data_IF_779109165700
#
_entry.id   IF_779109165700
#
_cell.length_a   1.000
_cell.length_b   1.000
_cell.length_c   1.000
_cell.angle_alpha   90.00
_cell.angle_beta   90.00
_cell.angle_gamma   90.00
#
_symmetry.space_group_name_H-M   'P 1'
#
loop_
_entity.id
_entity.type
_entity.pdbx_description
1 polymer ?
#
# COMPACT_ATOMS: atom_id res chain seq x y z
N UNK A 1 19.26 -13.17 -11.53
CA UNK A 1 17.75 -12.42 -10.69
C UNK A 1 17.57 -11.24 -10.80
N UNK A 2 18.27 -10.34 -10.06
CA UNK A 2 18.13 -8.85 -9.94
C UNK A 2 18.52 -8.35 -11.54
N UNK A 3 19.85 -8.65 -11.92
CA UNK A 3 20.09 -8.02 -13.06
C UNK A 3 19.51 -8.90 -14.41
N UNK A 4 18.68 -9.96 -14.07
CA UNK A 4 17.76 -10.11 -15.38
C UNK A 4 16.60 -9.82 -15.31
N UNK A 5 15.82 -8.89 -14.10
CA UNK A 5 14.82 -8.51 -13.95
C UNK A 5 14.92 -6.56 -14.74
N UNK A 6 15.88 -6.20 -14.55
CA UNK A 6 16.04 -4.88 -14.50
C UNK A 6 16.61 -4.88 -16.15
N UNK A 7 17.71 -5.92 -16.69
CA UNK A 7 17.56 -5.83 -17.97
C UNK A 7 16.22 -6.44 -18.79
N UNK A 8 15.44 -7.32 -18.08
CA UNK A 8 13.91 -7.39 -18.63
C UNK A 8 13.34 -6.34 -18.73
N UNK A 9 13.46 -4.88 -17.73
CA UNK A 9 12.48 -3.73 -17.76
C UNK A 9 12.92 -2.98 -18.41
N UNK A 10 14.69 -3.09 -18.63
CA UNK A 10 15.09 -1.93 -19.93
C UNK A 10 14.75 -2.46 -20.84
N UNK A 11 14.64 -3.90 -21.56
CA UNK A 11 14.45 -4.05 -23.27
C UNK A 11 12.76 -3.93 -23.46
N UNK A 12 11.98 -4.15 -21.99
CA UNK A 12 10.68 -4.17 -22.69
C UNK A 12 10.03 -2.87 -22.99
N UNK A 13 9.06 -2.47 -23.99
CA UNK A 13 8.93 -1.30 -24.73
C UNK A 13 7.85 -1.05 -23.48
N UNK A 14 6.53 -1.79 -22.95
CA UNK A 14 5.76 -1.34 -22.02
C UNK A 14 5.91 -0.79 -20.68
N UNK A 15 6.80 -1.19 -20.31
CA UNK A 15 7.66 -0.96 -19.06
C UNK A 15 8.47 0.14 -19.31
N UNK A 16 9.36 0.37 -21.02
CA UNK A 16 9.89 1.97 -21.27
C UNK A 16 8.55 3.06 -21.16
N UNK A 17 7.74 2.79 -22.04
CA UNK A 17 6.74 3.85 -22.05
C UNK A 17 6.29 4.29 -20.60
N UNK A 18 5.94 3.54 -19.68
CA UNK A 18 5.45 3.67 -18.62
C UNK A 18 6.05 3.67 -17.29
N UNK A 19 7.80 4.10 -17.31
CA UNK A 19 8.59 4.36 -16.56
C UNK A 19 8.55 5.79 -16.01
N UNK A 20 8.56 6.07 -14.43
CA UNK A 20 8.49 7.09 -13.98
C UNK A 20 9.73 8.03 -14.81
N UNK A 21 10.07 8.99 -15.15
CA UNK A 21 11.23 9.76 -15.47
C UNK A 21 11.63 10.76 -14.34
N UNK A 22 12.86 9.91 -13.63
CA UNK A 22 13.28 10.82 -13.13
C UNK A 22 14.36 11.98 -12.90
N UNK A 23 13.91 13.04 -13.16
CA UNK A 23 14.96 13.93 -13.86
C UNK A 23 15.36 15.12 -12.24
N UNK A 24 14.82 14.29 -11.36
CA UNK A 24 15.23 15.16 -10.27
C UNK A 24 15.87 14.45 -9.05
N UNK A 25 17.08 14.91 -8.63
CA UNK A 25 18.25 13.92 -7.39
C UNK A 25 17.01 14.11 -6.40
N UNK A 26 17.34 12.58 -5.63
CA UNK A 26 16.45 12.54 -4.51
C UNK A 26 16.56 13.03 -3.33
N UNK A 27 15.60 13.98 -2.88
CA UNK A 27 15.42 15.35 -2.16
C UNK A 27 15.80 13.68 -0.51
N UNK A 28 16.26 13.89 0.41
CA UNK A 28 16.85 13.63 1.54
C UNK A 28 15.13 13.19 2.35
N UNK A 29 13.95 12.67 2.12
CA UNK A 29 13.11 12.41 3.15
C UNK A 29 13.67 11.45 4.32
N UNK A 30 13.59 12.49 5.37
CA UNK A 30 13.44 11.85 6.32
C UNK A 30 12.62 10.65 6.67
N UNK A 31 12.44 9.91 6.54
CA UNK A 31 11.38 8.87 6.51
C UNK A 31 11.19 8.78 8.04
N UNK A 32 10.38 8.66 8.62
CA UNK A 32 9.53 8.17 9.71
C UNK A 32 10.33 6.63 9.96
N UNK A 33 11.28 6.32 10.87
CA UNK A 33 11.74 5.09 11.07
C UNK A 33 10.89 4.36 12.37
N UNK A 34 9.96 3.67 12.08
CA UNK A 34 9.07 2.96 12.79
C UNK A 34 10.05 1.92 13.46
N UNK A 35 10.02 1.87 14.77
CA UNK A 35 11.37 1.07 15.69
C UNK A 35 11.15 -0.45 15.21
N UNK A 36 9.62 -0.67 14.88
CA UNK A 36 9.48 -2.21 14.60
C UNK A 36 8.92 -2.51 14.34
N UNK A 37 8.04 -3.90 13.37
CA UNK A 37 7.63 -4.20 12.15
C UNK A 37 5.58 -3.86 12.58
N UNK A 38 4.77 -3.19 12.41
CA UNK A 38 3.79 -3.62 12.35
C UNK A 38 3.49 -2.32 13.60
N UNK A 39 4.49 -1.66 14.03
CA UNK A 39 3.70 -0.39 15.24
C UNK A 39 3.84 0.96 14.60
N UNK A 40 3.93 1.47 13.46
CA UNK A 40 3.28 2.65 12.46
C UNK A 40 2.75 2.46 11.45
N UNK A 41 1.42 2.64 11.56
CA UNK A 41 0.92 2.80 10.20
C UNK A 41 0.56 4.07 9.55
N UNK A 42 0.43 4.21 8.24
CA UNK A 42 -0.04 5.39 7.75
C UNK A 42 -1.56 4.60 7.02
N UNK A 43 -2.62 5.69 6.98
CA UNK A 43 -3.57 5.11 6.46
C UNK A 43 -4.32 6.06 5.51
N UNK A 44 -4.96 5.64 4.36
CA UNK A 44 -5.15 7.16 3.12
C UNK A 44 -5.98 6.30 2.67
N UNK A 45 -7.02 6.86 1.29
CA UNK A 45 -7.97 6.89 0.61
C UNK A 45 -7.53 7.01 -0.93
N UNK A 46 -7.81 6.17 -1.67
CA UNK A 46 -7.79 6.33 -3.03
C UNK A 46 -9.03 7.08 -3.64
N UNK A 47 -9.69 7.76 -3.80
CA UNK A 47 -10.55 8.58 -3.69
C UNK A 47 -11.16 8.36 -5.44
N UNK A 48 -12.09 8.46 -5.72
CA UNK A 48 -12.59 8.76 -7.28
C UNK A 48 -12.38 7.65 -8.39
N UNK A 49 -12.20 6.69 -8.27
CA UNK A 49 -11.67 5.85 -9.48
C UNK A 49 -13.17 5.91 -10.24
N UNK A 50 -12.42 6.48 -11.50
CA UNK A 50 -13.68 6.23 -12.51
C UNK A 50 -12.76 5.65 -14.00
N UNK A 51 -13.87 5.00 -14.25
CA UNK A 51 -14.95 4.59 -13.81
C UNK A 51 -15.22 3.64 -13.04
N UNK A 52 -16.45 3.48 -12.16
CA UNK A 52 -16.47 2.30 -11.26
C UNK A 52 -16.28 1.11 -11.55
N UNK A 53 -15.88 0.37 -11.00
CA UNK A 53 -15.84 -1.49 -10.89
C UNK A 53 -16.90 -1.62 -11.45
N UNK A 54 -17.04 -3.11 -12.02
CA UNK A 54 -18.59 -3.66 -12.08
C UNK A 54 -19.07 -4.06 -11.19
N UNK A 55 -18.34 -4.54 -9.99
CA UNK A 55 -19.35 -4.03 -8.60
C UNK A 55 -19.93 -2.58 -7.93
N UNK A 56 -19.39 -1.70 -8.78
CA UNK A 56 -19.98 -0.31 -8.38
C UNK A 56 -18.82 0.11 -7.24
N UNK A 57 -17.63 -0.53 -7.13
CA UNK A 57 -16.75 0.18 -6.23
C UNK A 57 -15.90 1.13 -7.23
N UNK A 58 -15.59 2.53 -6.13
CA UNK A 58 -15.21 3.67 -6.76
C UNK A 58 -13.86 4.30 -5.21
N UNK A 59 -13.80 3.62 -4.60
CA UNK A 59 -12.71 3.71 -3.51
C UNK A 59 -11.89 2.76 -3.12
N UNK A 60 -10.91 2.88 -2.87
CA UNK A 60 -9.72 2.23 -2.17
C UNK A 60 -8.75 2.42 -0.99
N UNK A 61 -9.70 1.85 0.40
CA UNK A 61 -8.60 2.23 1.44
C UNK A 61 -7.50 1.36 1.85
N UNK A 62 -6.28 2.22 2.00
CA UNK A 62 -4.91 1.53 1.65
C UNK A 62 -4.20 2.43 2.86
N UNK A 63 -3.63 0.86 3.68
CA UNK A 63 -2.80 1.05 5.12
C UNK A 63 -1.70 0.25 4.33
N UNK A 64 -0.50 1.31 4.68
CA UNK A 64 1.08 1.06 4.86
C UNK A 64 1.86 1.05 6.24
N UNK A 65 2.40 0.08 6.65
CA UNK A 65 3.29 -0.69 7.80
C UNK A 65 4.60 0.44 7.09
N UNK A 66 4.91 1.08 7.93
CA UNK A 66 6.64 1.94 8.05
C UNK A 66 7.50 1.40 8.12
N UNK A 67 7.53 0.22 8.67
CA UNK A 67 8.86 -0.75 8.84
C UNK A 67 9.05 -1.72 7.65
N UNK A 68 8.43 -2.63 7.13
CA UNK A 68 7.71 -3.30 6.17
C UNK A 68 7.69 -3.24 5.04
N UNK A 69 7.01 -1.46 4.96
CA UNK A 69 6.32 -1.55 3.70
C UNK A 69 5.51 -2.34 3.66
N UNK A 70 4.76 -3.12 4.32
CA UNK A 70 3.54 -3.97 3.82
C UNK A 70 2.26 -3.24 3.72
N UNK A 71 1.54 -3.70 2.68
CA UNK A 71 0.27 -2.97 2.43
C UNK A 71 -0.50 -3.91 2.46
N UNK A 72 -1.80 -2.90 3.02
CA UNK A 72 -3.16 -3.60 3.16
C UNK A 72 -3.78 -2.58 2.06
N UNK A 73 -5.15 -3.23 1.71
CA UNK A 73 -5.81 -2.56 0.82
C UNK A 73 -7.24 -3.24 0.24
N UNK A 74 -8.45 -2.87 0.41
CA UNK A 74 -9.72 -2.74 0.34
C UNK A 74 -10.58 -2.14 -0.33
N UNK A 75 -11.43 -2.68 -1.41
CA UNK A 75 -11.88 -1.96 -2.56
C UNK A 75 -14.11 -1.53 -2.00
N UNK A 76 -14.24 0.02 -2.06
CA UNK A 76 -15.50 0.15 -1.38
C UNK A 76 -16.19 0.79 -2.31
N UNK A 77 -17.66 0.44 -2.88
CA UNK A 77 -18.77 1.20 -3.22
C UNK A 77 -19.00 2.12 -2.56
N UNK A 78 -18.92 2.54 -1.16
CA UNK A 78 -19.63 3.71 -0.10
C UNK A 78 -18.02 3.52 0.92
N UNK A 79 -17.60 4.54 1.30
CA UNK A 79 -16.78 4.56 2.55
C UNK A 79 -17.00 4.80 3.81
N UNK A 80 -17.29 4.57 4.63
CA UNK A 80 -17.48 5.21 5.87
C UNK A 80 -16.67 5.49 6.91
N UNK A 81 -16.40 5.94 7.91
CA UNK A 81 -15.98 5.49 8.94
C UNK A 81 -16.10 4.88 9.95
N UNK A 82 -17.05 4.16 9.79
CA UNK A 82 -17.22 2.37 10.64
C UNK A 82 -16.57 1.53 9.59
N UNK A 83 -16.62 2.04 8.36
CA UNK A 83 -16.13 0.49 7.64
C UNK A 83 -14.66 0.96 7.16
N UNK A 84 -14.63 2.35 7.80
CA UNK A 84 -12.61 2.59 7.93
C UNK A 84 -12.34 1.93 9.38
N UNK A 85 -13.06 1.81 10.61
CA UNK A 85 -12.85 0.86 11.80
C UNK A 85 -12.91 0.05 11.41
N UNK A 86 -13.46 -0.59 10.73
CA UNK A 86 -14.14 -2.44 10.32
C UNK A 86 -12.62 -2.54 9.53
N UNK A 87 -11.91 -2.20 8.94
CA UNK A 87 -11.07 -2.21 7.95
C UNK A 87 -9.59 -2.38 9.04
N UNK A 88 -9.63 -1.39 9.82
CA UNK A 88 -8.61 -1.27 11.28
C UNK A 88 -8.53 -2.56 11.57
N UNK A 89 -9.49 -2.69 12.10
CA UNK A 89 -10.01 -4.12 13.14
C UNK A 89 -9.71 -5.47 12.61
N UNK A 90 -10.05 -5.50 11.29
CA UNK A 90 -9.75 -7.09 10.75
C UNK A 90 -8.85 -7.21 9.70
N UNK A 91 -7.76 -6.18 8.95
CA UNK A 91 -6.65 -6.19 8.36
C UNK A 91 -5.43 -5.91 9.22
N UNK A 92 -5.61 -4.62 10.03
CA UNK A 92 -4.20 -4.47 10.72
C UNK A 92 -4.42 -5.31 12.24
N UNK A 93 -5.13 -4.82 12.82
CA UNK A 93 -5.58 -5.57 14.20
C UNK A 93 -5.57 -7.12 14.38
N UNK A 94 -6.15 -7.95 14.08
CA UNK A 94 -6.57 -9.22 13.87
C UNK A 94 -5.35 -9.59 13.23
N UNK A 95 -4.56 -9.33 12.26
CA UNK A 95 -3.47 -10.03 12.00
C UNK A 95 -2.35 -9.53 12.12
N UNK A 96 -1.94 -8.84 12.94
CA UNK A 96 -0.80 -7.96 12.80
C UNK A 96 -0.60 -7.59 14.39
N UNK A 97 -1.70 -7.69 15.45
CA UNK A 97 -1.82 -7.11 16.36
C UNK A 97 -1.80 -5.52 16.83
N UNK A 98 -2.00 -4.72 17.81
CA UNK A 98 -2.35 -3.42 18.30
C UNK A 98 -1.63 -2.48 17.80
N UNK A 99 -1.52 -1.51 16.27
CA UNK A 99 -0.33 -0.98 16.28
C UNK A 99 -0.17 0.58 17.46
N UNK A 100 1.15 0.83 17.51
CA UNK A 100 1.65 1.80 18.34
C UNK A 100 1.15 3.11 17.87
N UNK A 101 1.21 3.64 16.54
CA UNK A 101 0.92 4.84 16.16
C UNK A 101 -0.22 4.59 14.90
N UNK A 102 -1.15 4.90 14.69
CA UNK A 102 -1.59 5.83 12.99
C UNK A 102 -1.75 6.57 13.03
N UNK A 103 -1.34 6.92 11.24
CA UNK A 103 -1.01 8.01 10.96
C UNK A 103 -2.27 8.21 9.58
N UNK A 104 -3.18 9.15 9.94
CA UNK A 104 -4.27 9.29 8.46
C UNK A 104 -4.11 11.17 8.28
N UNK A 105 -4.50 11.29 7.38
CA UNK A 105 -5.37 12.80 6.66
C UNK A 105 -5.79 13.49 7.70
N UNK A 106 -6.73 14.37 7.86
CA UNK A 106 -7.95 14.95 8.22
C UNK A 106 -9.20 14.27 7.72
N UNK A 107 -9.06 13.66 6.67
CA UNK A 107 -10.59 13.72 6.00
C UNK A 107 -11.80 12.63 7.03
N UNK A 108 -12.99 13.04 6.59
CA UNK A 108 -14.10 12.74 7.45
C UNK A 108 -14.13 11.47 7.55
N UNK A 109 -14.03 10.83 6.85
CA UNK A 109 -13.64 8.95 7.15
C UNK A 109 -12.62 8.70 8.30
N UNK A 110 -11.42 9.15 8.87
CA UNK A 110 -11.06 8.93 9.78
C UNK A 110 -11.37 9.03 11.25
N UNK A 111 -12.79 10.00 11.44
CA UNK A 111 -13.18 10.43 12.62
C UNK A 111 -14.35 9.48 13.21
N UNK A 112 -14.81 9.89 14.40
CA UNK A 112 -16.09 9.34 14.73
C UNK A 112 -15.97 7.75 15.58
N UNK A 113 -16.14 6.69 14.40
CA UNK A 113 -16.25 5.80 14.79
C UNK A 113 -14.48 4.73 14.60
N UNK A 114 -13.66 5.77 14.00
CA UNK A 114 -12.36 5.27 14.11
C UNK A 114 -11.57 5.80 15.47
N UNK A 115 -12.07 7.68 15.83
CA UNK A 115 -11.52 7.98 16.74
C UNK A 115 -12.31 6.74 18.13
N UNK A 116 -13.07 6.15 17.92
CA UNK A 116 -13.61 5.48 19.33
C UNK A 116 -12.91 3.77 19.15
N UNK A 117 -12.17 3.55 18.15
CA UNK A 117 -12.03 2.38 18.34
C UNK A 117 -10.54 2.77 18.38
N UNK A 118 -9.71 4.03 18.24
CA UNK A 118 -8.07 3.99 18.67
C UNK A 118 -8.31 4.59 19.95
N UNK A 119 -8.92 5.24 20.31
CA UNK A 119 -8.92 5.44 21.95
C UNK A 119 -9.02 3.85 22.71
N UNK A 120 -10.54 2.94 22.32
CA UNK A 120 -10.47 1.47 22.60
C UNK A 120 -9.35 0.93 23.12
N UNK A 121 -8.21 0.84 21.96
CA UNK A 121 -7.10 -0.13 21.79
C UNK A 121 -5.75 1.00 22.36
N UNK A 122 -6.31 2.07 22.61
CA UNK A 122 -5.23 3.00 23.10
C UNK A 122 -4.00 3.15 22.03
N UNK A 123 -4.66 3.07 20.44
CA UNK A 123 -3.23 3.48 19.97
C UNK A 123 -3.69 5.06 19.87
N UNK A 124 -1.95 5.80 19.02
CA UNK A 124 -2.18 6.87 18.99
C UNK A 124 -2.24 7.27 17.99
N UNK A 125 -3.11 8.34 17.66
CA UNK A 125 -4.20 8.50 15.71
C UNK A 125 -3.35 9.41 15.88
N UNK A 126 -2.39 9.90 15.09
CA UNK A 126 -1.93 11.35 14.45
C UNK A 126 -2.62 11.73 13.03
N UNK A 127 -3.23 12.72 12.94
CA UNK A 127 -4.05 13.27 12.08
C UNK A 127 -2.89 14.51 11.85
N UNK A 128 -2.47 14.10 10.46
CA UNK A 128 -1.23 15.21 9.57
C UNK A 128 -1.73 16.02 9.23
N UNK A 129 -1.61 17.14 8.83
CA UNK A 129 -1.78 18.42 8.43
C UNK A 129 -1.19 18.34 6.73
N UNK A 130 -1.84 18.81 5.94
CA UNK A 130 -1.92 19.12 4.63
C UNK A 130 -0.07 19.69 4.41
N UNK A 131 0.52 20.28 5.55
CA UNK A 131 1.83 21.04 5.71
C UNK A 131 2.85 19.77 6.16
N UNK A 132 2.68 18.72 6.32
CA UNK A 132 3.83 17.63 6.89
C UNK A 132 4.04 16.44 6.07
N UNK A 133 4.37 16.42 4.38
CA UNK A 133 4.68 15.31 3.68
C UNK A 133 5.41 14.81 3.99
N UNK A 134 6.42 14.45 5.14
CA UNK A 134 7.23 13.67 5.26
C UNK A 134 6.72 12.46 6.43
N UNK A 135 5.37 13.02 6.84
CA UNK A 135 5.09 11.75 7.71
C UNK A 135 3.99 10.82 6.51
N UNK A 136 3.24 11.86 5.78
CA UNK A 136 2.29 10.67 4.81
C UNK A 136 3.17 10.81 3.73
N UNK A 137 4.41 10.37 2.79
CA UNK A 137 4.78 10.15 2.26
C UNK A 137 4.84 8.66 1.61
N UNK A 138 5.10 7.86 3.14
CA UNK A 138 4.88 6.88 2.61
C UNK A 138 3.90 6.07 2.45
N UNK A 139 2.78 6.25 2.74
CA UNK A 139 1.02 5.93 2.04
C UNK A 139 0.98 6.53 0.70
N UNK A 140 1.22 7.84 0.68
CA UNK A 140 1.52 8.12 -0.91
C UNK A 140 2.26 7.36 -1.74
N UNK A 141 3.24 7.06 -1.42
CA UNK A 141 4.28 6.43 -2.33
C UNK A 141 3.78 4.57 -2.64
N UNK A 142 2.95 4.52 -1.38
CA UNK A 142 2.13 3.20 -1.93
C UNK A 142 0.85 3.18 -2.77
N UNK A 143 0.16 4.71 -2.60
CA UNK A 143 -0.75 4.81 -3.26
C UNK A 143 -0.54 5.29 -4.69
N UNK A 144 0.70 5.48 -5.06
CA UNK A 144 1.02 5.95 -6.73
C UNK A 144 1.65 3.96 -6.95
N UNK A 145 1.97 4.09 -6.32
CA UNK A 145 2.70 2.24 -6.76
C UNK A 145 1.14 0.90 -7.24
N UNK A 146 0.63 1.40 -6.35
CA UNK A 146 -0.95 0.52 -6.30
C UNK A 146 -1.39 0.91 -7.86
N UNK A 147 -1.75 2.58 -7.55
CA UNK A 147 -2.38 3.04 -8.87
C UNK A 147 -1.49 2.21 -10.21
N UNK A 148 -0.45 2.70 -10.24
CA UNK A 148 0.94 1.86 -11.79
C UNK A 148 0.55 0.29 -11.86
N UNK A 149 0.60 -0.22 -10.82
CA UNK A 149 0.36 -1.54 -10.80
C UNK A 149 -0.92 -1.76 -11.12
N UNK A 150 -2.14 -1.53 -10.75
CA UNK A 150 -3.33 -1.56 -11.21
C UNK A 150 -3.43 -1.25 -12.67
N UNK A 151 -2.91 -0.32 -12.95
CA UNK A 151 -3.06 0.60 -14.45
C UNK A 151 -2.48 -0.86 -15.56
N UNK A 152 -1.24 -1.11 -15.21
CA UNK A 152 -0.78 -2.29 -16.21
C UNK A 152 -1.71 -3.84 -15.79
N UNK A 153 -2.30 -3.99 -14.89
CA UNK A 153 -3.23 -5.45 -14.57
C UNK A 153 -4.82 -5.27 -14.81
N UNK A 154 -5.04 -4.23 -15.88
CA UNK A 154 -6.87 -3.61 -15.61
C UNK A 154 -6.71 -3.90 -17.17
N UNK A 155 -7.81 -4.76 -17.78
CA UNK A 155 -8.03 -5.36 -18.84
C UNK A 155 -9.14 -4.36 -19.58
N UNK A 156 -9.66 -4.31 -18.63
CA UNK A 156 -11.23 -3.46 -18.88
C UNK A 156 -10.92 -2.40 -17.82
N UNK A 157 -11.86 -1.05 -17.77
CA UNK A 157 -12.16 -0.07 -17.33
C UNK A 157 -12.40 -0.45 -16.14
N UNK A 158 -13.29 -1.62 -16.09
CA UNK A 158 -14.05 -1.96 -14.65
C UNK A 158 -13.77 -2.70 -14.06
N UNK A 159 -13.43 -3.43 -14.40
CA UNK A 159 -12.00 -4.79 -13.72
C UNK A 159 -10.99 -4.54 -12.48
N UNK A 160 -11.04 -3.73 -12.46
CA UNK A 160 -9.72 -2.69 -11.39
C UNK A 160 -9.85 -3.32 -9.82
N UNK A 161 -11.49 -3.66 -9.77
CA UNK A 161 -11.56 -4.21 -8.17
C UNK A 161 -11.41 -5.60 -7.52
N UNK A 162 -11.05 -6.31 -8.52
CA UNK A 162 -10.81 -7.47 -9.15
C UNK A 162 -9.63 -7.89 -9.11
N UNK A 163 -8.85 -6.78 -9.69
CA UNK A 163 -7.03 -6.97 -10.17
C UNK A 163 -7.10 -6.51 -8.70
N UNK A 164 -7.28 -5.44 -7.63
CA UNK A 164 -6.83 -5.13 -6.60
C UNK A 164 -5.99 -6.68 -5.65
N UNK A 165 -6.51 -7.73 -5.22
CA UNK A 165 -5.54 -8.48 -4.77
C UNK A 165 -4.48 -9.18 -5.41
N UNK A 166 -4.58 -9.04 -6.98
CA UNK A 166 -2.78 -9.39 -7.42
C UNK A 166 -2.41 -8.38 -7.74
N UNK A 167 -2.45 -6.87 -7.43
CA UNK A 167 -2.10 -5.70 -7.37
C UNK A 167 -1.12 -5.98 -6.53
N UNK A 168 -1.95 -6.19 -5.00
CA UNK A 168 -1.03 -5.96 -3.58
C UNK A 168 -0.05 -6.98 -3.71
N UNK A 169 -0.30 -8.78 -4.65
CA UNK A 169 0.45 -9.42 -4.56
C UNK A 169 1.56 -8.60 -5.16
N UNK A 170 1.63 -8.73 -6.23
CA UNK A 170 3.11 -7.91 -7.23
C UNK A 170 3.74 -6.93 -5.78
N UNK A 171 3.13 -5.73 -5.61
CA UNK A 171 3.12 -4.94 -4.63
C UNK A 171 4.61 -5.54 -3.51
N UNK A 172 3.69 -6.57 -2.80
CA UNK A 172 4.81 -7.60 -1.80
C UNK A 172 5.49 -8.35 -2.54
N UNK A 173 5.44 -8.59 -2.89
CA UNK A 173 6.98 -9.44 -3.85
C UNK A 173 7.42 -8.61 -4.72
N UNK A 174 7.63 -7.43 -4.35
CA UNK A 174 8.56 -6.78 -5.63
C UNK A 174 9.55 -6.36 -4.70
N UNK A 175 11.14 -6.07 -5.32
CA UNK A 175 11.96 -5.30 -4.14
C UNK A 175 11.71 -4.44 -4.61
N UNK A 176 11.79 -3.43 -2.81
CA UNK A 176 11.94 -2.07 -2.54
C UNK A 176 13.43 -1.55 -2.21
N UNK A 177 13.90 -0.66 -2.97
CA UNK A 177 15.61 0.34 -2.90
C UNK A 177 15.30 0.77 -1.43
N UNK A 178 14.07 1.14 -0.95
CA UNK A 178 14.36 1.53 0.46
C UNK A 178 14.09 0.89 1.66
N UNK A 179 14.13 -0.68 1.73
CA UNK A 179 14.12 -1.30 2.22
C UNK A 179 14.96 -2.24 2.25
N UNK A 180 16.16 -2.60 0.84
CA UNK A 180 16.68 -3.69 0.77
C UNK A 180 16.17 -4.87 0.67
N UNK A 181 14.85 -4.59 0.26
CA UNK A 181 14.05 -6.21 0.47
C UNK A 181 12.77 -5.83 -0.33
N UNK A 182 11.94 -7.05 -0.63
CA UNK A 182 10.47 -7.51 -0.80
C UNK A 182 9.68 -7.23 0.76
N UNK A 183 8.30 -6.67 0.47
CA UNK A 183 7.66 -6.33 1.77
C UNK A 183 7.48 -8.03 2.20
N UNK A 184 7.24 -8.64 1.59
CA UNK A 184 7.00 -10.25 1.85
C UNK A 184 7.95 -10.76 2.64
N UNK A 185 9.50 -10.56 2.50
CA UNK A 185 10.78 -11.20 3.22
C UNK A 185 10.62 -10.46 4.42
N UNK A 186 10.57 -9.22 4.43
CA UNK A 186 10.54 -8.58 5.80
C UNK A 186 9.51 -8.93 6.65
N UNK A 187 8.12 -9.53 6.30
CA UNK A 187 7.04 -9.82 7.04
C UNK A 187 7.02 -11.70 7.69
N UNK A 188 7.64 -12.36 6.33
CA UNK A 188 7.79 -13.67 6.69
C UNK A 188 8.80 -13.99 6.58
N UNK A 189 9.70 -13.16 7.13
CA UNK A 189 10.80 -14.08 7.05
C UNK A 189 12.37 -14.50 5.71
N UNK A 190 10.83 -15.35 4.62
CA UNK A 190 11.41 -15.19 3.66
C UNK A 190 10.72 -14.91 2.29
N UNK A 191 11.61 -15.21 0.87
CA UNK A 191 10.52 -14.93 -0.03
C UNK A 191 9.75 -15.51 -0.57
N UNK A 192 8.87 -14.83 -0.95
CA UNK A 192 7.29 -15.56 -1.91
C UNK A 192 8.00 -16.95 -2.77
N UNK A 193 7.68 -17.99 -3.15
CA UNK A 193 7.65 -18.45 -4.29
C UNK A 193 6.52 -18.06 -5.46
N UNK A 194 7.67 -17.76 -6.24
CA UNK A 194 6.88 -17.11 -7.92
C UNK A 194 6.62 -18.38 -8.58
N UNK A 195 5.61 -17.78 -9.44
CA UNK A 195 5.08 -19.09 -10.26
C UNK A 195 5.96 -19.46 -11.18
N UNK A 196 7.18 -18.31 -11.73
CA UNK A 196 8.54 -18.68 -12.68
C UNK A 196 9.52 -20.05 -11.90
N UNK A 197 9.58 -20.03 -10.34
CA UNK A 197 10.18 -20.90 -9.35
C UNK A 197 9.57 -22.26 -9.51
N UNK A 198 8.16 -22.28 -9.53
CA UNK A 198 7.80 -23.47 -10.04
C UNK A 198 8.41 -24.52 -10.69
N UNK A 199 8.74 -23.48 -11.71
CA UNK A 199 8.88 -24.61 -13.24
C UNK A 199 10.68 -25.25 -13.02
N UNK A 200 11.30 -24.28 -11.99
CA UNK A 200 12.41 -24.71 -11.89
C UNK A 200 12.96 -26.21 -10.23
N UNK A 201 11.80 -26.42 -10.18
CA UNK A 201 11.01 -27.54 -8.95
C UNK A 201 11.26 -29.10 -9.76
N UNK A 202 10.70 -29.19 -11.19
CA UNK A 202 9.82 -29.82 -11.72
C UNK A 202 11.43 -30.60 -12.93
#
# INVERSE_FOLDING_TARGET
>A
METDCCQFVQRCPECQIHGDLIHVPPSELHALTSPWSFSVWGIDIIEKISPKSSSGHEFILVAIDYFTKWVEAASYARLTSAGVASFIRSHIICRYGVPHELISDRGVHFRAEVDTLVQRYNIRHHRSSAYRPQRNGAVEAANKNIKRILRKMVETSRDWSKKLPFALWAYRTSFRTSTGATPYSLVYGMEAVLPIKLYSFS
#
